data_IF_461662877861
#
_entry.id   IF_461662877861
#
_cell.length_a   1.000
_cell.length_b   1.000
_cell.length_c   1.000
_cell.angle_alpha   90.00
_cell.angle_beta   90.00
_cell.angle_gamma   90.00
#
_symmetry.space_group_name_H-M   'P 1'
#
loop_
_entity.id
_entity.type
_entity.pdbx_description
1 polymer ?
#
# COMPACT_ATOMS: atom_id res chain seq x y z
N UNK A 1 6.39 -3.47 -13.34
CA UNK A 1 7.75 -2.97 -13.19
C UNK A 1 7.57 -3.37 -11.14
N UNK A 2 8.19 -4.04 -10.82
CA UNK A 2 8.45 -4.43 -9.32
C UNK A 2 9.05 -3.78 -8.59
N UNK A 3 9.55 -2.39 -8.93
CA UNK A 3 10.42 -1.50 -8.36
C UNK A 3 9.83 -0.05 -8.18
N UNK A 4 8.53 0.04 -9.07
CA UNK A 4 7.24 1.14 -8.71
C UNK A 4 7.02 1.27 -7.31
N UNK A 5 6.68 2.36 -6.83
CA UNK A 5 5.74 2.86 -5.69
C UNK A 5 4.89 3.69 -5.79
N UNK A 6 4.00 3.59 -4.99
CA UNK A 6 2.69 4.09 -4.83
C UNK A 6 2.74 5.25 -3.29
N UNK A 7 2.40 6.70 -3.78
CA UNK A 7 2.72 7.04 -2.47
C UNK A 7 1.22 7.99 -2.25
N UNK A 8 0.68 8.11 -0.93
CA UNK A 8 -0.44 8.96 -0.85
C UNK A 8 -0.41 9.57 0.70
N UNK A 9 -1.14 10.31 0.63
CA UNK A 9 -1.51 10.94 1.93
C UNK A 9 -2.33 10.49 2.94
N UNK A 10 -3.27 9.46 2.18
CA UNK A 10 -4.80 9.04 2.71
C UNK A 10 -4.93 7.88 2.48
N UNK A 11 -4.79 6.92 2.97
CA UNK A 11 -4.94 5.43 2.22
C UNK A 11 -6.53 4.99 2.42
N UNK A 12 -7.04 5.39 1.24
CA UNK A 12 -8.72 5.21 1.09
C UNK A 12 -9.07 4.16 0.03
N UNK A 13 -7.92 3.80 -0.85
CA UNK A 13 -8.47 3.11 -1.74
C UNK A 13 -9.09 1.73 -1.73
N UNK A 14 -9.92 1.31 -2.27
CA UNK A 14 -10.19 -0.28 -2.13
C UNK A 14 -9.40 -0.99 -2.67
N UNK A 15 -8.71 -0.53 -3.27
CA UNK A 15 -7.64 -1.57 -4.33
C UNK A 15 -6.28 -0.98 -4.67
N UNK A 16 -5.25 -1.77 -3.92
CA UNK A 16 -4.00 -0.99 -4.78
C UNK A 16 -3.16 -1.98 -5.62
N UNK A 17 -2.56 -2.05 -5.94
CA UNK A 17 -1.59 -2.86 -6.88
C UNK A 17 -0.31 -2.41 -7.37
N UNK A 18 1.04 -2.84 -7.47
CA UNK A 18 2.13 -2.71 -7.81
C UNK A 18 2.58 -4.54 -8.22
N UNK A 19 2.90 -3.31 -9.78
CA UNK A 19 3.20 -5.05 -10.46
C UNK A 19 2.27 -6.37 -10.51
N UNK A 20 0.94 -6.32 -10.77
CA UNK A 20 -0.16 -7.34 -10.60
C UNK A 20 0.17 -7.58 -9.50
N UNK A 21 0.49 -7.78 -8.60
CA UNK A 21 0.04 -7.87 -6.94
C UNK A 21 -0.56 -6.52 -6.22
N UNK A 22 -1.83 -6.94 -5.57
CA UNK A 22 -2.98 -6.47 -5.08
C UNK A 22 -2.93 -6.42 -3.85
N UNK A 23 -3.47 -5.91 -3.17
CA UNK A 23 -4.17 -6.06 -1.52
C UNK A 23 -5.83 -5.48 -1.56
N UNK A 24 -6.52 -5.95 -1.22
CA UNK A 24 -7.97 -5.47 -1.09
C UNK A 24 -8.23 -4.60 0.57
N UNK A 25 -9.03 -3.34 0.37
CA UNK A 25 -8.76 -2.78 1.74
C UNK A 25 -9.11 -3.49 3.06
N UNK A 26 -10.02 -4.45 2.83
CA UNK A 26 -10.30 -5.32 4.10
C UNK A 26 -9.21 -6.05 4.70
N UNK A 27 -7.95 -6.07 4.00
CA UNK A 27 -6.16 -6.58 4.29
C UNK A 27 -5.27 -5.34 4.81
N UNK A 28 -5.69 -4.31 4.70
CA UNK A 28 -5.10 -3.22 4.89
C UNK A 28 -5.13 -3.12 6.12
N UNK A 29 -4.56 -2.99 6.85
CA UNK A 29 -4.70 -2.83 8.72
C UNK A 29 -4.73 -0.76 8.66
N UNK A 30 -6.02 -0.47 8.61
CA UNK A 30 -6.32 0.88 8.42
C UNK A 30 -6.41 1.61 9.90
N UNK A 31 -6.24 1.09 11.05
CA UNK A 31 -5.76 1.46 11.94
C UNK A 31 -4.73 2.23 12.06
N UNK A 32 -2.88 1.83 11.92
CA UNK A 32 -1.95 2.75 11.85
C UNK A 32 -1.88 3.61 10.28
N UNK A 33 -2.42 3.51 9.34
CA UNK A 33 -2.27 4.05 8.36
C UNK A 33 -3.74 5.17 7.90
N UNK A 34 -4.60 4.94 8.00
CA UNK A 34 -5.81 5.88 7.05
C UNK A 34 -5.37 7.67 7.49
N UNK A 35 -4.87 7.82 8.56
CA UNK A 35 -4.05 9.12 8.31
C UNK A 35 -3.06 9.87 8.63
N UNK A 36 -2.13 8.66 8.46
CA UNK A 36 -0.91 9.25 7.69
C UNK A 36 -0.04 9.17 5.86
N UNK A 37 0.60 10.18 5.63
CA UNK A 37 1.31 9.36 4.45
C UNK A 37 2.13 8.32 4.42
N UNK A 38 1.53 7.40 3.39
CA UNK A 38 1.84 6.10 3.13
C UNK A 38 2.62 5.49 1.96
N UNK A 39 3.72 4.94 2.15
CA UNK A 39 4.61 4.30 0.87
C UNK A 39 3.83 3.00 0.96
N UNK A 40 3.69 2.75 -0.29
CA UNK A 40 3.23 0.84 -0.73
C UNK A 40 4.18 0.51 -1.51
N UNK A 41 5.09 -0.60 -1.56
CA UNK A 41 5.98 -1.22 -2.69
C UNK A 41 5.75 -3.16 -2.52
N UNK A 42 6.30 -3.05 -3.31
CA UNK A 42 6.35 -4.78 -3.23
C UNK A 42 8.07 -5.12 -2.87
N UNK A 43 7.86 -6.23 -1.85
CA UNK A 43 9.34 -6.38 -1.31
C UNK A 43 8.70 -7.57 -1.16
N UNK A 44 9.96 -8.89 -0.92
CA UNK A 44 9.63 -10.09 -0.18
C UNK A 44 7.93 -11.03 -0.73
N UNK A 45 8.10 -11.06 -2.42
CA UNK A 45 6.89 -11.44 -2.80
C UNK A 45 5.61 -11.26 -1.89
N UNK A 46 5.58 -9.55 -1.86
CA UNK A 46 4.13 -9.03 -0.78
C UNK A 46 4.38 -7.40 -0.89
N UNK A 47 3.30 -6.99 -0.71
CA UNK A 47 2.85 -5.18 -0.74
C UNK A 47 3.10 -5.57 0.80
N UNK A 48 4.16 -4.28 0.97
CA UNK A 48 4.30 -3.51 2.13
C UNK A 48 3.43 -2.06 1.97
N UNK A 49 3.38 -1.93 3.20
CA UNK A 49 2.46 -0.41 3.77
C UNK A 49 3.89 0.01 4.68
N UNK A 50 3.85 1.02 4.56
CA UNK A 50 4.93 1.87 5.96
C UNK A 50 4.43 3.54 5.64
N UNK A 51 4.18 4.13 7.12
CA UNK A 51 4.31 5.74 7.17
C UNK A 51 5.39 6.26 6.76
N UNK A 52 5.22 7.46 5.91
CA UNK A 52 6.15 8.20 5.63
C UNK A 52 6.34 9.48 6.72
#
# INVERSE_FOLDING_TARGET
DTDARIFCKQLEAELVSVAGHYLLNEKMDMSQHAQNMVQIYFENNKLMIEVV
#
